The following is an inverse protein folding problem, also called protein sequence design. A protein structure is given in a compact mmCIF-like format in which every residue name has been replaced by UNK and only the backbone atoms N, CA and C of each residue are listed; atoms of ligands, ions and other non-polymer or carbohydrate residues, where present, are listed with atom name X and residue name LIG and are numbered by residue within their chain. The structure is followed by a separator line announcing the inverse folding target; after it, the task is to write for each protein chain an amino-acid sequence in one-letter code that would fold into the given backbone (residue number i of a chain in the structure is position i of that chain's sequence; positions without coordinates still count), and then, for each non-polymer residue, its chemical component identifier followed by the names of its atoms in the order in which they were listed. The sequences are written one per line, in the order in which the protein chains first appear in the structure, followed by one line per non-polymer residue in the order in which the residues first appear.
data_IF_371664804677
#
_entry.id   IF_371664804677
#
_cell.length_a   1.000
_cell.length_b   1.000
_cell.length_c   1.000
_cell.angle_alpha   90.00
_cell.angle_beta   90.00
_cell.angle_gamma   90.00
#
_symmetry.space_group_name_H-M   'P 1'
#
loop_
_entity.id
_entity.type
_entity.pdbx_description
1 polymer ?
#
# COMPACT_ATOMS: atom_id res chain seq x y z
N UNK A 1 7.46 -7.99 15.45
CA UNK A 1 7.64 -6.89 14.53
C UNK A 1 7.16 -8.11 13.35
N UNK A 2 8.07 -8.82 12.74
CA UNK A 2 8.03 -9.46 11.72
C UNK A 2 6.61 -10.43 11.98
N UNK A 3 6.25 -10.84 12.40
CA UNK A 3 5.11 -11.22 12.67
C UNK A 3 3.87 -10.63 12.48
N UNK A 4 4.18 -9.66 12.97
CA UNK A 4 2.68 -8.13 12.37
C UNK A 4 2.54 -8.19 11.22
N UNK A 5 3.83 -8.06 10.18
CA UNK A 5 3.90 -7.99 9.36
C UNK A 5 3.39 -8.64 7.86
N UNK A 6 4.04 -10.40 8.65
CA UNK A 6 3.67 -11.10 7.92
C UNK A 6 2.01 -11.64 7.92
N UNK A 7 1.35 -11.30 9.28
CA UNK A 7 -0.02 -11.24 9.09
C UNK A 7 -0.55 -10.60 8.46
N UNK A 8 -0.31 -9.16 8.54
CA UNK A 8 -0.85 -7.93 7.54
C UNK A 8 -0.71 -8.08 5.87
N UNK A 9 0.43 -9.28 5.58
CA UNK A 9 0.82 -9.50 4.26
C UNK A 9 -0.35 -10.39 4.03
N UNK A 10 -0.72 -11.43 4.44
CA UNK A 10 -1.70 -12.55 4.37
C UNK A 10 -2.70 -12.10 4.58
N UNK A 11 -3.54 -11.13 5.00
CA UNK A 11 -4.26 -10.90 5.04
C UNK A 11 -4.64 -9.90 4.34
N UNK A 12 -3.98 -9.14 2.88
CA UNK A 12 -3.74 -8.64 1.93
C UNK A 12 -4.08 -9.45 0.73
N UNK A 13 -3.40 -10.67 1.31
CA UNK A 13 -3.00 -11.80 -0.27
C UNK A 13 -4.40 -12.31 -0.13
N UNK A 14 -5.04 -13.15 0.98
CA UNK A 14 -6.10 -13.52 1.15
C UNK A 14 -7.35 -12.60 0.63
N UNK A 15 -7.38 -11.62 1.03
CA UNK A 15 -8.78 -10.28 0.44
C UNK A 15 -8.41 -10.36 -1.11
N UNK A 16 -6.93 -10.33 -1.18
CA UNK A 16 -6.82 -10.07 -2.64
C UNK A 16 -7.55 -11.28 -3.69
N UNK A 17 -7.05 -12.41 -3.11
CA UNK A 17 -7.31 -13.59 -3.64
C UNK A 17 -8.70 -13.76 -3.42
N UNK A 18 -9.39 -13.56 -2.53
CA UNK A 18 -11.01 -13.27 -2.45
C UNK A 18 -11.66 -12.36 -3.62
N UNK A 19 -11.30 -11.35 -3.92
CA UNK A 19 -11.63 -10.24 -4.51
C UNK A 19 -11.96 -10.68 -5.97
N UNK A 20 -10.10 -11.39 -6.47
CA UNK A 20 -10.12 -11.76 -7.89
C UNK A 20 -11.61 -13.22 -7.85
N UNK A 21 -11.50 -14.24 -6.76
CA UNK A 21 -12.28 -15.28 -6.94
C UNK A 21 -13.90 -14.92 -7.10
N UNK A 22 -13.70 -14.02 -6.49
CA UNK A 22 -15.56 -13.26 -6.73
C UNK A 22 -15.80 -12.37 -7.70
N UNK A 23 -14.92 -12.49 -8.76
CA UNK A 23 -14.52 -11.58 -9.87
C UNK A 23 -15.11 -10.05 -9.62
N UNK A 24 -14.79 -9.35 -8.64
CA UNK A 24 -15.57 -8.21 -7.84
C UNK A 24 -14.10 -7.22 -8.41
N UNK A 25 -12.65 -7.27 -8.52
CA UNK A 25 -11.37 -6.40 -9.11
C UNK A 25 -11.68 -6.00 -10.08
N UNK A 26 -12.25 -5.81 -10.80
CA UNK A 26 -12.80 -5.50 -12.03
C UNK A 26 -13.63 -4.83 -12.79
N UNK A 27 -13.87 -3.60 -13.42
CA UNK A 27 -15.64 -3.22 -13.99
C UNK A 27 -15.09 -2.75 -15.40
N UNK A 28 -15.92 -2.51 -16.34
CA UNK A 28 -15.96 -2.24 -17.54
C UNK A 28 -16.30 -1.07 -17.03
N UNK A 29 -16.56 0.05 -16.25
CA UNK A 29 -16.49 1.47 -16.26
C UNK A 29 -15.43 2.40 -16.38
N UNK A 30 -15.39 3.13 -17.20
CA UNK A 30 -14.24 3.66 -17.95
C UNK A 30 -13.99 4.72 -16.38
N UNK A 31 -14.20 4.92 -15.49
CA UNK A 31 -14.56 5.56 -14.28
C UNK A 31 -12.99 4.89 -13.27
N UNK A 32 -13.81 3.37 -13.38
CA UNK A 32 -12.77 2.69 -12.96
C UNK A 32 -11.30 2.06 -13.38
N UNK A 33 -11.64 1.99 -14.49
CA UNK A 33 -10.24 1.72 -15.00
C UNK A 33 -9.53 3.05 -15.26
N UNK A 34 -9.98 3.75 -15.09
CA UNK A 34 -8.84 5.36 -14.44
C UNK A 34 -8.60 5.49 -13.40
N UNK A 35 -9.05 4.86 -12.66
CA UNK A 35 -8.29 5.02 -11.09
C UNK A 35 -7.20 3.76 -10.80
N UNK A 36 -7.91 2.85 -11.43
CA UNK A 36 -6.80 1.25 -11.40
C UNK A 36 -5.87 1.81 -12.27
N UNK A 37 -6.00 2.37 -13.36
CA UNK A 37 -4.60 2.98 -13.97
C UNK A 37 -3.60 3.67 -13.39
N UNK A 38 -4.22 4.66 -13.01
CA UNK A 38 -3.46 5.68 -11.88
C UNK A 38 -3.35 5.08 -10.87
N UNK A 39 -3.89 4.21 -9.91
CA UNK A 39 -2.84 3.27 -8.85
C UNK A 39 -1.78 3.00 -9.34
N UNK A 40 -1.91 2.04 -10.87
CA UNK A 40 -0.81 0.93 -11.47
C UNK A 40 0.50 2.27 -11.11
N UNK A 41 -0.01 3.23 -11.74
CA UNK A 41 1.25 4.23 -12.07
C UNK A 41 1.71 5.07 -10.89
N UNK A 42 0.88 5.40 -9.82
CA UNK A 42 1.48 5.40 -8.66
C UNK A 42 2.38 4.41 -8.13
N UNK A 43 2.22 2.89 -8.37
CA UNK A 43 3.67 1.69 -7.99
C UNK A 43 4.40 1.90 -8.69
N UNK A 44 4.34 2.14 -9.84
CA UNK A 44 5.11 2.27 -10.63
C UNK A 44 6.37 3.51 -10.45
N UNK A 45 5.64 4.35 -10.26
CA UNK A 45 6.36 5.80 -10.03
C UNK A 45 7.31 5.74 -8.41
N UNK A 46 6.51 4.81 -7.58
CA UNK A 46 6.91 4.18 -5.83
C UNK A 46 8.10 3.65 -6.44
N UNK A 47 8.11 2.31 -7.81
CA UNK A 47 9.30 1.73 -7.55
C UNK A 47 10.20 2.25 -8.14
N UNK A 48 9.98 3.30 -9.19
CA UNK A 48 11.46 3.85 -9.49
C UNK A 48 11.69 4.85 -8.71
N UNK A 49 11.55 5.54 -7.96
CA UNK A 49 11.94 6.37 -6.94
C UNK A 49 12.60 5.40 -5.66
N UNK A 50 12.26 3.74 -5.42
CA UNK A 50 13.48 2.94 -4.59
C UNK A 50 14.55 2.89 -5.68
N UNK A 51 14.57 2.93 -6.77
CA UNK A 51 15.20 1.82 -7.61
C UNK A 51 15.76 0.61 -7.41
N UNK A 52 16.92 0.50 -6.88
CA UNK A 52 17.03 -1.12 -6.92
C UNK A 52 16.79 -2.04 -5.73
N UNK A 53 15.95 -1.02 -4.57
CA UNK A 53 15.92 -1.76 -3.31
C UNK A 53 14.44 -1.75 -3.80
N UNK A 54 13.87 -1.55 -4.48
CA UNK A 54 12.56 -2.36 -4.82
C UNK A 54 11.98 -3.47 -5.39
N UNK A 55 13.12 -4.31 -4.98
CA UNK A 55 12.81 -5.92 -5.20
C UNK A 55 13.10 -6.57 -3.62
N UNK A 56 13.33 -5.75 -2.65
CA UNK A 56 13.56 -6.71 -1.15
C UNK A 56 12.01 -6.76 -0.95
N UNK A 57 11.29 -7.93 -0.75
CA UNK A 57 10.19 -8.33 -0.04
C UNK A 57 10.09 -8.18 1.36
N UNK A 58 10.66 -8.33 1.87
CA UNK A 58 11.05 -8.28 3.56
C UNK A 58 11.01 -6.50 3.56
N UNK A 59 10.68 -5.99 4.76
CA UNK A 59 10.95 -4.66 5.64
C UNK A 59 12.49 -4.67 5.88
N UNK A 60 13.20 -6.03 5.18
CA UNK A 60 14.87 -5.38 5.27
C UNK A 60 15.33 -5.05 4.36
N UNK A 61 15.62 -3.77 5.09
CA UNK A 61 15.92 -2.33 3.96
C UNK A 61 17.46 -2.38 3.89
N UNK A 62 17.71 -2.75 2.47
CA UNK A 62 18.59 -3.09 1.85
C UNK A 62 19.21 -1.60 2.00
N UNK A 63 20.83 -1.77 2.64
CA UNK A 63 21.39 -0.31 3.01
C UNK A 63 21.87 0.73 2.10
N UNK A 64 21.66 1.37 2.79
CA UNK A 64 21.46 2.63 1.81
C UNK A 64 20.24 3.87 2.53
N UNK A 65 20.38 5.40 2.15
CA UNK A 65 19.62 6.23 2.97
C UNK A 65 17.93 5.82 2.50
N UNK A 66 17.38 7.03 3.59
CA UNK A 66 15.99 7.27 3.47
C UNK A 66 15.49 7.55 2.04
N UNK A 67 14.50 7.12 1.57
CA UNK A 67 13.84 7.76 0.30
C UNK A 67 12.57 8.34 0.64
N UNK A 68 12.89 9.71 0.33
CA UNK A 68 12.07 10.56 0.49
C UNK A 68 11.32 11.62 -1.02
N UNK A 69 12.02 11.02 -2.10
CA UNK A 69 11.69 11.74 -3.49
C UNK A 69 10.57 10.74 -4.40
N UNK A 70 10.02 11.39 -5.28
CA UNK A 70 9.14 11.15 -6.11
C UNK A 70 7.55 11.23 -5.33
N UNK A 71 6.93 9.93 -4.94
CA UNK A 71 5.94 9.42 -4.21
C UNK A 71 6.00 9.49 -3.02
N UNK A 72 7.65 9.64 -2.11
CA UNK A 72 7.79 9.63 -0.62
C UNK A 72 7.66 10.59 -0.63
N UNK A 73 7.98 11.99 -1.41
CA UNK A 73 7.67 13.18 -0.43
C UNK A 73 6.65 13.42 -0.02
N UNK A 74 5.52 13.27 -0.43
CA UNK A 74 3.77 13.24 -0.06
C UNK A 74 3.36 12.23 0.85
N UNK A 75 3.85 11.05 0.64
CA UNK A 75 3.03 9.93 1.57
C UNK A 75 4.04 8.78 2.11
N UNK A 76 4.52 8.32 2.51
CA UNK A 76 5.35 7.33 3.12
C UNK A 76 5.13 5.66 2.51
N UNK A 77 3.91 5.82 2.22
CA UNK A 77 3.20 4.13 1.60
C UNK A 77 2.40 4.44 0.40
N UNK A 78 3.12 4.64 -0.63
CA UNK A 78 2.37 5.08 -1.52
C UNK A 78 1.99 3.47 -2.43
N UNK A 79 3.05 2.56 -2.09
CA UNK A 79 2.62 1.37 -2.62
C UNK A 79 1.17 0.71 -2.09
N UNK A 80 1.35 0.53 -0.80
CA UNK A 80 0.05 0.77 -0.43
C UNK A 80 -1.05 1.32 -0.15
N UNK A 81 -1.09 2.53 -0.46
CA UNK A 81 -2.18 3.42 -0.48
C UNK A 81 -3.20 3.06 -2.28
N UNK A 82 -1.79 2.92 -3.10
CA UNK A 82 -2.23 2.24 -4.39
C UNK A 82 -2.65 1.29 -4.43
N UNK A 83 -2.39 0.09 -3.60
CA UNK A 83 -2.79 -1.39 -3.39
C UNK A 83 -4.66 -1.33 -3.36
N UNK A 84 -4.70 -0.53 -1.90
CA UNK A 84 -6.08 -0.30 -1.40
C UNK A 84 -6.70 0.79 -2.73
N UNK A 85 -6.28 1.88 -3.31
CA UNK A 85 -7.53 2.66 -4.06
C UNK A 85 -7.41 1.75 -5.24
N UNK A 86 -6.63 0.99 -5.75
CA UNK A 86 -7.32 -0.37 -6.52
C UNK A 86 -7.71 -1.03 -6.57
N UNK A 87 -8.06 -1.65 -5.75
CA UNK A 87 -9.24 -3.16 -4.88
C UNK A 87 -10.28 -2.32 -5.00
N UNK A 88 -10.23 -1.15 -4.28
CA UNK A 88 -11.18 -0.30 -3.86
C UNK A 88 -12.31 0.22 -4.87
N UNK A 89 -11.94 0.67 -5.91
CA UNK A 89 -12.22 0.72 -7.11
C UNK A 89 -13.02 -0.31 -7.95
N UNK A 90 -12.59 -1.40 -7.57
CA UNK A 90 -13.48 -2.65 -7.98
C UNK A 90 -14.47 -3.07 -6.96
N UNK A 91 -14.37 -3.32 -5.86
CA UNK A 91 -15.30 -3.22 -4.60
C UNK A 91 -16.53 -1.85 -4.84
N UNK A 92 -16.10 -1.21 -5.03
CA UNK A 92 -17.22 -0.15 -5.41
C UNK A 92 -18.16 0.02 -5.92
N UNK A 93 -17.35 -1.00 -7.26
CA UNK A 93 -18.15 -0.83 -8.88
C UNK A 93 -18.97 -2.13 -8.44
N UNK A 94 -18.68 -3.34 -8.27
CA UNK A 94 -19.14 -4.57 -7.96
C UNK A 94 -19.44 -4.85 -6.49
N UNK A 95 -20.19 -3.68 -5.92
CA UNK A 95 -20.57 -3.81 -4.11
C UNK A 95 -21.66 -4.77 -4.07
N UNK A 96 -20.96 -5.75 -2.98
CA UNK A 96 -21.75 -6.60 -2.61
C UNK A 96 -21.02 -7.03 -1.33
N UNK A 97 -21.78 -7.36 -0.10
CA UNK A 97 -21.38 -7.80 1.47
C UNK A 97 -20.03 -8.61 1.51
N UNK A 98 -19.92 -9.63 0.68
CA UNK A 98 -18.34 -10.52 0.43
C UNK A 98 -17.68 -9.60 -0.19
N UNK A 99 -17.52 -9.13 -1.18
CA UNK A 99 -16.58 -7.94 -1.38
C UNK A 99 -16.65 -6.63 -0.64
N UNK A 100 -16.97 -6.63 -0.09
CA UNK A 100 -17.08 -5.26 0.69
C UNK A 100 -16.24 -5.69 1.67
N UNK A 101 -16.37 -6.91 2.89
CA UNK A 101 -15.92 -7.34 3.63
C UNK A 101 -14.06 -7.89 3.36
N UNK A 102 -13.73 -8.07 1.75
CA UNK A 102 -12.81 -8.39 1.83
C UNK A 102 -11.83 -7.02 1.47
N UNK A 103 -12.94 -5.72 1.26
CA UNK A 103 -11.85 -4.77 1.13
C UNK A 103 -11.61 -4.17 2.44
N UNK A 104 -12.48 -4.45 3.18
CA UNK A 104 -12.29 -4.33 4.70
C UNK A 104 -10.78 -4.85 5.30
N UNK A 105 -10.79 -6.23 4.88
CA UNK A 105 -9.79 -7.05 5.23
C UNK A 105 -8.80 -6.50 4.83
N UNK A 106 -8.29 -6.81 3.87
CA UNK A 106 -7.61 -5.75 2.59
C UNK A 106 -6.89 -4.19 3.41
N UNK A 107 -7.74 -3.38 3.85
CA UNK A 107 -7.04 -1.94 4.49
C UNK A 107 -6.90 -2.66 5.77
N UNK A 108 -7.31 -3.39 6.96
CA UNK A 108 -7.02 -3.78 7.91
C UNK A 108 -5.83 -4.53 8.17
N UNK A 109 -5.08 -5.16 6.77
CA UNK A 109 -4.01 -5.54 6.45
C UNK A 109 -2.68 -4.94 5.75
N UNK A 110 -3.08 -3.80 5.50
CA UNK A 110 -2.70 -2.51 4.99
C UNK A 110 -2.20 -2.24 6.32
N UNK A 111 -2.57 -1.42 7.03
CA UNK A 111 -2.48 -0.53 8.11
C UNK A 111 -1.63 -1.35 9.21
N UNK A 112 -2.17 -2.77 9.16
CA UNK A 112 -1.35 -3.42 10.13
C UNK A 112 0.42 -3.54 9.61
N UNK A 113 0.73 -3.95 8.25
CA UNK A 113 1.90 -3.38 7.51
C UNK A 113 2.59 -2.19 8.11
N UNK A 114 2.21 -0.68 7.85
CA UNK A 114 1.98 0.02 7.49
C UNK A 114 2.90 0.77 8.91
N UNK A 115 2.13 0.17 10.01
CA UNK A 115 2.74 0.52 11.46
C UNK A 115 3.81 -0.91 11.58
N UNK A 116 4.02 -1.80 11.10
CA UNK A 116 4.89 -2.82 11.33
C UNK A 116 6.12 -2.52 10.72
N UNK A 117 6.28 -1.72 9.40
CA UNK A 117 7.06 -1.33 8.82
C UNK A 117 7.43 0.02 9.20
N UNK A 118 6.57 1.22 9.93
CA UNK A 118 7.17 2.47 10.12
C UNK A 118 7.95 1.90 11.91
N UNK A 119 7.34 1.12 12.21
CA UNK A 119 8.58 0.85 13.65
C UNK A 119 9.87 0.31 13.16
N UNK A 120 9.88 -0.26 12.34
CA UNK A 120 11.51 -1.02 11.69
C UNK A 120 12.24 0.13 11.26
N UNK A 121 11.46 0.98 10.28
CA UNK A 121 12.14 2.16 9.48
C UNK A 121 12.88 3.32 10.94
N UNK A 122 11.94 3.66 12.02
CA UNK A 122 12.38 4.50 12.96
C UNK A 122 13.54 3.94 13.75
N UNK A 123 13.24 2.51 13.65
CA UNK A 123 14.99 2.33 14.33
C UNK A 123 15.81 1.84 13.26
N UNK A 124 15.92 1.86 11.97
CA UNK A 124 16.87 1.43 11.08
C UNK A 124 17.39 3.00 10.81
N UNK A 125 16.59 3.94 10.62
CA UNK A 125 16.88 5.44 10.08
C UNK A 125 16.74 6.73 11.46
N UNK A 126 17.87 7.17 11.73
CA UNK A 126 17.96 8.10 12.58
C UNK A 126 16.97 9.36 12.13
N UNK A 127 16.84 9.51 10.44
CA UNK A 127 16.43 11.17 10.45
C UNK A 127 14.88 10.91 9.65
N UNK A 128 14.32 9.17 10.43
CA UNK A 128 12.73 8.98 10.05
C UNK A 128 11.78 9.25 10.93
N UNK A 129 12.28 9.54 11.70
CA UNK A 129 10.96 11.12 12.59
C UNK A 129 10.74 12.22 12.05
N UNK A 130 12.53 13.22 11.56
CA UNK A 130 12.14 14.11 11.14
C UNK A 130 10.72 13.99 9.81
N UNK A 131 11.32 13.04 8.79
CA UNK A 131 10.86 13.11 7.85
C UNK A 131 9.38 12.64 8.11
N UNK A 132 8.92 11.68 8.49
CA UNK A 132 6.96 11.67 9.41
C UNK A 132 6.50 12.76 9.47
N UNK A 133 6.91 13.87 10.41
CA UNK A 133 6.35 14.96 10.73
C UNK A 133 6.13 15.21 9.48
N UNK A 134 6.94 15.74 8.40
CA UNK A 134 6.51 16.31 7.13
C UNK A 134 5.41 15.27 6.12
N UNK A 135 5.50 14.31 6.36
CA UNK A 135 4.70 13.16 5.85
C UNK A 135 3.49 12.41 5.92
N UNK A 136 2.42 12.28 5.75
CA UNK A 136 1.42 11.53 5.70
C UNK A 136 2.13 9.87 5.49
N UNK A 137 1.21 9.09 6.12
CA UNK A 137 1.39 7.23 6.20
C UNK A 137 0.85 7.22 4.06
N UNK A 138 -0.40 7.49 3.83
CA UNK A 138 -1.06 6.33 3.01
C UNK A 138 -1.99 7.71 2.27
N UNK A 139 -2.70 8.80 3.19
CA UNK A 139 -3.40 9.43 2.40
C UNK A 139 -2.99 10.74 2.51
N UNK A 140 -3.08 11.64 1.78
CA UNK A 140 -2.10 13.14 1.54
C UNK A 140 -3.31 14.08 2.52
N UNK A 141 -2.45 14.88 3.44
CA UNK A 141 -2.91 15.27 3.87
C UNK A 141 -4.19 15.45 5.50
N UNK A 142 -4.23 13.62 5.49
CA UNK A 142 -5.24 12.71 6.16
C UNK A 142 -4.52 11.86 7.47
N UNK A 143 -3.72 10.67 6.80
CA UNK A 143 -3.52 9.89 7.48
C UNK A 143 -2.02 9.31 7.14
#
# INVERSE_FOLDING_TARGET
MRIASLVGFLLMVSALAGLVFMHALFSRSPVVVAVQVAAVALVLWARLALGRRSFHPAADVAGGDLVTTGPYRFIRHPIYTAACVFCWAGVLANFALMPFAAGVLLLIGAVIRVFAEERLLMHRYPGYRNYAKGTKRMVPYLF
#
